data_IF_915787398743
#
_entry.id   IF_915787398743
#
_cell.length_a   1.000
_cell.length_b   1.000
_cell.length_c   1.000
_cell.angle_alpha   90.00
_cell.angle_beta   90.00
_cell.angle_gamma   90.00
#
_symmetry.space_group_name_H-M   'P 1'
#
loop_
_entity.id
_entity.type
_entity.pdbx_description
1 polymer ?
2 water ?
#
# COMPACT_ATOMS: atom_id res chain seq x y z
N UNK A 4 17.65 -13.63 5.53
CA UNK A 4 16.35 -13.29 6.22
C UNK A 4 15.76 -11.94 5.84
N UNK A 5 14.76 -11.50 6.59
CA UNK A 5 14.07 -10.23 6.36
C UNK A 5 15.01 -9.03 6.52
N UNK A 6 15.72 -8.97 7.64
CA UNK A 6 16.64 -7.87 7.90
C UNK A 6 17.63 -7.65 6.76
N UNK A 7 18.12 -8.73 6.15
CA UNK A 7 19.07 -8.57 5.05
C UNK A 7 18.42 -8.05 3.77
N UNK A 8 17.19 -8.49 3.49
CA UNK A 8 16.53 -8.00 2.28
C UNK A 8 16.18 -6.53 2.47
N UNK A 9 15.80 -6.16 3.69
CA UNK A 9 15.44 -4.78 3.96
C UNK A 9 16.63 -3.86 3.77
N UNK A 10 17.82 -4.30 4.18
CA UNK A 10 19.02 -3.48 4.00
C UNK A 10 19.30 -3.27 2.50
N UNK A 11 19.15 -4.32 1.70
CA UNK A 11 19.39 -4.19 0.27
C UNK A 11 18.37 -3.23 -0.37
N UNK A 12 17.10 -3.39 0.00
CA UNK A 12 16.04 -2.54 -0.53
C UNK A 12 16.24 -1.08 -0.14
N UNK A 13 16.67 -0.84 1.10
CA UNK A 13 16.90 0.51 1.60
C UNK A 13 18.00 1.22 0.82
N UNK A 14 19.13 0.54 0.65
CA UNK A 14 20.23 1.15 -0.07
C UNK A 14 19.81 1.35 -1.53
N UNK A 15 19.08 0.39 -2.09
CA UNK A 15 18.65 0.49 -3.48
C UNK A 15 17.67 1.64 -3.72
N UNK A 16 16.69 1.76 -2.84
CA UNK A 16 15.68 2.80 -2.97
C UNK A 16 16.27 4.19 -2.70
N UNK A 17 17.19 4.28 -1.74
CA UNK A 17 17.81 5.56 -1.45
C UNK A 17 18.50 6.06 -2.72
N UNK A 18 19.11 5.14 -3.46
CA UNK A 18 19.80 5.52 -4.70
C UNK A 18 18.83 5.87 -5.82
N UNK A 19 17.75 5.11 -5.94
CA UNK A 19 16.77 5.37 -6.98
C UNK A 19 16.02 6.68 -6.74
N UNK A 20 15.80 7.03 -5.48
CA UNK A 20 15.12 8.28 -5.18
C UNK A 20 16.06 9.44 -5.54
N UNK A 21 17.34 9.29 -5.20
CA UNK A 21 18.32 10.32 -5.50
C UNK A 21 18.37 10.53 -7.01
N UNK A 22 18.05 9.49 -7.78
CA UNK A 22 18.06 9.59 -9.24
C UNK A 22 16.84 10.34 -9.80
N UNK A 23 15.80 10.50 -8.99
CA UNK A 23 14.62 11.23 -9.44
C UNK A 23 14.95 12.72 -9.46
N UNK A 24 14.25 13.48 -10.30
CA UNK A 24 14.54 14.90 -10.39
C UNK A 24 13.56 15.82 -9.66
N UNK A 25 12.49 15.25 -9.14
CA UNK A 25 11.49 16.07 -8.45
C UNK A 25 12.12 16.98 -7.38
N UNK A 26 11.94 18.31 -7.51
CA UNK A 26 12.50 19.24 -6.53
C UNK A 26 11.98 19.04 -5.10
N UNK A 27 10.80 18.43 -4.97
CA UNK A 27 10.23 18.16 -3.65
C UNK A 27 11.07 17.13 -2.90
N UNK A 28 11.94 16.43 -3.63
CA UNK A 28 12.80 15.40 -3.04
C UNK A 28 14.23 15.87 -2.79
N UNK A 29 14.50 17.15 -3.00
CA UNK A 29 15.87 17.64 -2.79
C UNK A 29 16.29 17.46 -1.32
N UNK A 30 17.45 16.85 -1.12
CA UNK A 30 18.02 16.57 0.20
C UNK A 30 17.26 15.55 1.04
N UNK A 31 16.28 14.90 0.44
CA UNK A 31 15.53 13.88 1.18
C UNK A 31 16.39 12.65 1.39
N UNK A 32 16.26 12.04 2.57
CA UNK A 32 17.00 10.81 2.87
C UNK A 32 16.07 9.71 3.37
N UNK A 33 16.47 8.47 3.15
CA UNK A 33 15.69 7.34 3.60
C UNK A 33 16.25 6.89 4.94
N UNK A 34 15.43 6.95 5.98
CA UNK A 34 15.91 6.57 7.30
C UNK A 34 15.79 5.07 7.57
N UNK A 35 14.79 4.44 6.98
CA UNK A 35 14.61 3.01 7.22
C UNK A 35 13.49 2.47 6.35
N UNK A 36 13.40 1.15 6.26
CA UNK A 36 12.33 0.49 5.52
C UNK A 36 11.96 -0.72 6.34
N UNK A 37 10.71 -1.17 6.20
CA UNK A 37 10.24 -2.34 6.91
C UNK A 37 9.32 -3.07 5.95
N UNK A 38 9.61 -4.34 5.70
CA UNK A 38 8.80 -5.15 4.78
C UNK A 38 7.70 -5.86 5.55
N UNK A 39 6.51 -5.97 4.94
CA UNK A 39 5.41 -6.67 5.59
C UNK A 39 5.77 -8.16 5.71
N UNK A 40 5.11 -8.84 6.64
CA UNK A 40 5.36 -10.27 6.90
C UNK A 40 5.51 -11.12 5.65
N UNK A 41 4.64 -10.90 4.67
CA UNK A 41 4.64 -11.68 3.44
C UNK A 41 5.37 -11.03 2.28
N UNK A 42 6.04 -9.92 2.55
CA UNK A 42 6.77 -9.21 1.51
C UNK A 42 5.93 -8.43 0.52
N UNK A 43 4.63 -8.30 0.77
CA UNK A 43 3.75 -7.58 -0.15
C UNK A 43 3.95 -6.08 -0.21
N UNK A 44 4.29 -5.48 0.92
CA UNK A 44 4.48 -4.03 0.98
C UNK A 44 5.72 -3.65 1.76
N UNK A 45 6.42 -2.63 1.26
CA UNK A 45 7.61 -2.12 1.92
C UNK A 45 7.25 -0.71 2.40
N UNK A 46 7.34 -0.50 3.71
CA UNK A 46 7.08 0.82 4.29
C UNK A 46 8.44 1.49 4.25
N UNK A 47 8.48 2.70 3.70
CA UNK A 47 9.72 3.46 3.52
C UNK A 47 9.62 4.74 4.33
N UNK A 48 10.49 4.88 5.32
CA UNK A 48 10.46 6.04 6.22
C UNK A 48 11.50 7.07 5.77
N UNK A 49 11.04 8.28 5.47
CA UNK A 49 11.95 9.29 4.95
C UNK A 49 12.03 10.60 5.73
N UNK A 50 13.18 11.26 5.60
CA UNK A 50 13.39 12.57 6.23
C UNK A 50 13.43 13.61 5.11
N UNK A 51 12.41 14.46 5.04
CA UNK A 51 12.37 15.49 4.01
C UNK A 51 13.04 16.75 4.51
N UNK A 52 13.63 17.49 3.59
CA UNK A 52 14.29 18.74 3.94
C UNK A 52 13.23 19.79 4.31
N UNK A 53 12.27 19.98 3.41
CA UNK A 53 11.18 20.93 3.60
C UNK A 53 9.87 20.27 3.14
N UNK A 54 8.74 20.88 3.50
CA UNK A 54 7.42 20.37 3.13
C UNK A 54 7.40 18.85 3.05
N UNK A 55 7.34 18.21 4.21
CA UNK A 55 7.32 16.76 4.30
C UNK A 55 6.15 16.16 3.52
N UNK A 56 4.98 16.78 3.61
CA UNK A 56 3.80 16.32 2.88
C UNK A 56 4.07 16.27 1.38
N UNK A 57 4.69 17.33 0.85
CA UNK A 57 5.00 17.40 -0.58
C UNK A 57 5.98 16.32 -1.03
N UNK A 58 6.94 16.00 -0.16
CA UNK A 58 7.92 14.97 -0.47
C UNK A 58 7.20 13.62 -0.54
N UNK A 59 6.32 13.37 0.43
CA UNK A 59 5.61 12.10 0.46
C UNK A 59 4.73 11.96 -0.77
N UNK A 60 4.18 13.07 -1.26
CA UNK A 60 3.32 12.98 -2.45
C UNK A 60 4.15 12.69 -3.67
N UNK A 61 5.33 13.29 -3.72
CA UNK A 61 6.25 13.11 -4.84
C UNK A 61 6.70 11.65 -4.95
N UNK A 62 7.00 11.04 -3.81
CA UNK A 62 7.41 9.63 -3.80
C UNK A 62 6.24 8.76 -4.20
N UNK A 63 5.08 9.02 -3.60
CA UNK A 63 3.88 8.24 -3.91
C UNK A 63 3.59 8.30 -5.42
N UNK A 64 3.76 9.48 -6.00
CA UNK A 64 3.49 9.63 -7.43
C UNK A 64 4.50 8.84 -8.25
N UNK A 65 5.71 8.72 -7.71
CA UNK A 65 6.79 8.01 -8.38
C UNK A 65 6.82 6.53 -8.04
N UNK A 66 5.82 6.04 -7.29
CA UNK A 66 5.84 4.65 -6.83
C UNK A 66 6.02 3.61 -7.92
N UNK A 67 5.31 3.75 -9.03
CA UNK A 67 5.45 2.75 -10.07
C UNK A 67 6.82 2.74 -10.72
N UNK A 68 7.39 3.93 -10.97
CA UNK A 68 8.72 4.03 -11.57
C UNK A 68 9.78 3.53 -10.58
N UNK A 69 9.56 3.75 -9.29
CA UNK A 69 10.53 3.30 -8.31
C UNK A 69 10.50 1.79 -8.16
N UNK A 70 9.31 1.19 -8.22
CA UNK A 70 9.24 -0.26 -8.10
C UNK A 70 9.89 -0.89 -9.33
N UNK A 71 9.69 -0.25 -10.48
CA UNK A 71 10.27 -0.72 -11.74
C UNK A 71 11.80 -0.70 -11.62
N UNK A 72 12.33 0.36 -10.98
CA UNK A 72 13.76 0.54 -10.77
C UNK A 72 14.31 -0.51 -9.84
N UNK A 73 13.54 -0.84 -8.81
CA UNK A 73 13.97 -1.86 -7.88
C UNK A 73 13.95 -3.21 -8.57
N UNK A 74 12.96 -3.44 -9.42
CA UNK A 74 12.85 -4.73 -10.08
C UNK A 74 14.07 -5.01 -10.95
N UNK A 75 14.75 -3.96 -11.35
CA UNK A 75 15.94 -4.10 -12.19
C UNK A 75 17.21 -4.43 -11.41
N UNK A 76 17.16 -4.32 -10.08
CA UNK A 76 18.34 -4.60 -9.29
C UNK A 76 18.21 -5.52 -8.10
N UNK A 77 16.98 -5.91 -7.78
CA UNK A 77 16.75 -6.82 -6.66
C UNK A 77 16.09 -8.07 -7.20
N UNK A 78 16.54 -9.22 -6.74
CA UNK A 78 15.99 -10.48 -7.21
C UNK A 78 14.81 -10.92 -6.36
N UNK A 79 13.61 -10.72 -6.88
CA UNK A 79 12.36 -11.09 -6.22
C UNK A 79 11.37 -11.34 -7.35
N UNK A 80 10.62 -12.43 -7.28
CA UNK A 80 9.64 -12.72 -8.31
C UNK A 80 8.65 -11.58 -8.39
N UNK A 81 8.15 -11.12 -7.25
CA UNK A 81 7.24 -9.98 -7.26
C UNK A 81 7.75 -8.97 -6.24
N UNK A 82 8.10 -7.77 -6.69
CA UNK A 82 8.61 -6.72 -5.80
C UNK A 82 7.49 -6.16 -4.91
N UNK A 83 7.83 -5.71 -3.70
CA UNK A 83 6.76 -5.18 -2.86
C UNK A 83 6.32 -3.82 -3.39
N UNK A 84 5.11 -3.41 -3.03
CA UNK A 84 4.66 -2.09 -3.44
C UNK A 84 5.17 -1.20 -2.33
N UNK A 85 5.30 0.09 -2.59
CA UNK A 85 5.87 1.01 -1.60
C UNK A 85 4.89 1.94 -0.91
N UNK A 86 5.06 2.10 0.40
CA UNK A 86 4.23 3.02 1.18
C UNK A 86 5.23 4.01 1.76
N UNK A 87 5.01 5.31 1.56
CA UNK A 87 5.96 6.29 2.07
C UNK A 87 5.43 6.99 3.31
N UNK A 88 6.26 6.98 4.35
CA UNK A 88 5.89 7.57 5.64
C UNK A 88 6.97 8.50 6.17
N UNK A 89 6.59 9.42 7.08
CA UNK A 89 7.56 10.35 7.66
C UNK A 89 8.51 9.55 8.58
N UNK A 90 9.74 10.03 8.74
CA UNK A 90 10.72 9.33 9.57
C UNK A 90 10.29 9.12 11.01
N UNK A 91 9.45 10.00 11.52
CA UNK A 91 9.01 9.85 12.90
C UNK A 91 8.21 8.57 13.10
N UNK A 92 7.63 8.05 12.02
CA UNK A 92 6.84 6.85 12.10
C UNK A 92 7.60 5.51 12.06
N UNK A 93 8.91 5.52 11.86
CA UNK A 93 9.63 4.24 11.80
C UNK A 93 9.59 3.44 13.11
N UNK A 94 9.34 2.12 13.00
CA UNK A 94 9.26 1.18 14.14
C UNK A 94 10.52 1.09 15.00
N UNK B 3 -13.65 10.81 -13.06
CA UNK B 3 -13.15 11.69 -11.97
C UNK B 3 -14.09 11.65 -10.76
N UNK B 4 -13.63 12.24 -9.66
CA UNK B 4 -14.45 12.29 -8.46
C UNK B 4 -14.23 11.14 -7.50
N UNK B 5 -14.55 11.40 -6.24
CA UNK B 5 -14.42 10.42 -5.18
C UNK B 5 -15.23 9.16 -5.49
N UNK B 6 -16.53 9.33 -5.75
CA UNK B 6 -17.41 8.19 -6.03
C UNK B 6 -16.95 7.24 -7.14
N UNK B 7 -16.53 7.80 -8.27
CA UNK B 7 -16.08 6.99 -9.40
C UNK B 7 -14.81 6.19 -9.08
N UNK B 8 -13.90 6.80 -8.34
CA UNK B 8 -12.66 6.13 -7.98
C UNK B 8 -12.96 5.03 -6.97
N UNK B 9 -13.87 5.32 -6.05
CA UNK B 9 -14.25 4.34 -5.03
C UNK B 9 -14.93 3.15 -5.68
N UNK B 10 -15.57 3.39 -6.81
CA UNK B 10 -16.24 2.31 -7.53
C UNK B 10 -15.19 1.40 -8.16
N UNK B 11 -14.13 2.00 -8.70
CA UNK B 11 -13.06 1.22 -9.31
C UNK B 11 -12.38 0.38 -8.23
N UNK B 12 -12.15 1.00 -7.08
CA UNK B 12 -11.50 0.31 -5.97
C UNK B 12 -12.36 -0.82 -5.43
N UNK B 13 -13.65 -0.56 -5.25
CA UNK B 13 -14.55 -1.56 -4.73
C UNK B 13 -14.54 -2.82 -5.59
N UNK B 14 -14.66 -2.64 -6.90
CA UNK B 14 -14.67 -3.77 -7.83
C UNK B 14 -13.37 -4.54 -7.76
N UNK B 15 -12.26 -3.80 -7.78
CA UNK B 15 -10.95 -4.43 -7.73
C UNK B 15 -10.72 -5.21 -6.45
N UNK B 16 -11.02 -4.58 -5.32
CA UNK B 16 -10.83 -5.21 -4.02
C UNK B 16 -11.74 -6.42 -3.83
N UNK B 17 -12.97 -6.33 -4.33
CA UNK B 17 -13.90 -7.44 -4.21
C UNK B 17 -13.32 -8.64 -4.94
N UNK B 18 -12.80 -8.39 -6.13
CA UNK B 18 -12.21 -9.47 -6.92
C UNK B 18 -10.97 -10.06 -6.25
N UNK B 19 -10.13 -9.21 -5.67
CA UNK B 19 -8.91 -9.70 -5.02
C UNK B 19 -9.21 -10.48 -3.73
N UNK B 20 -10.28 -10.12 -3.05
CA UNK B 20 -10.67 -10.84 -1.85
C UNK B 20 -11.19 -12.23 -2.25
N UNK B 21 -11.99 -12.30 -3.30
CA UNK B 21 -12.49 -13.61 -3.75
C UNK B 21 -11.32 -14.51 -4.16
N UNK B 22 -10.30 -13.91 -4.75
CA UNK B 22 -9.10 -14.61 -5.21
C UNK B 22 -8.24 -15.19 -4.08
N UNK B 23 -8.49 -14.78 -2.84
CA UNK B 23 -7.74 -15.34 -1.72
C UNK B 23 -8.22 -16.76 -1.49
N UNK B 24 -9.47 -17.02 -1.86
CA UNK B 24 -10.11 -18.33 -1.66
C UNK B 24 -9.96 -18.77 -0.20
N UNK B 25 -10.21 -17.83 0.71
CA UNK B 25 -10.13 -18.08 2.14
C UNK B 25 -11.50 -18.57 2.57
N UNK B 26 -11.59 -19.81 3.10
CA UNK B 26 -12.87 -20.37 3.54
C UNK B 26 -13.61 -19.47 4.53
N UNK B 27 -12.87 -18.66 5.29
CA UNK B 27 -13.47 -17.76 6.28
C UNK B 27 -14.19 -16.59 5.61
N UNK B 28 -13.95 -16.41 4.32
CA UNK B 28 -14.57 -15.30 3.61
C UNK B 28 -15.55 -15.80 2.56
N UNK B 29 -15.94 -17.06 2.65
CA UNK B 29 -16.88 -17.60 1.68
C UNK B 29 -18.21 -16.86 1.78
N UNK B 30 -18.69 -16.41 0.63
CA UNK B 30 -19.94 -15.64 0.49
C UNK B 30 -19.90 -14.24 1.10
N UNK B 31 -18.72 -13.79 1.53
CA UNK B 31 -18.57 -12.43 2.06
C UNK B 31 -18.53 -11.51 0.85
N UNK B 32 -19.10 -10.32 0.96
CA UNK B 32 -19.09 -9.40 -0.16
C UNK B 32 -18.69 -7.98 0.24
N UNK B 33 -18.12 -7.25 -0.70
CA UNK B 33 -17.72 -5.86 -0.49
C UNK B 33 -18.88 -5.00 -0.97
N UNK B 34 -19.53 -4.30 -0.05
CA UNK B 34 -20.68 -3.49 -0.44
C UNK B 34 -20.32 -2.06 -0.84
N UNK B 35 -19.31 -1.50 -0.19
CA UNK B 35 -18.91 -0.14 -0.49
C UNK B 35 -17.51 0.14 0.04
N UNK B 36 -16.88 1.18 -0.50
CA UNK B 36 -15.56 1.62 -0.04
C UNK B 36 -15.59 3.15 -0.03
N UNK B 37 -14.92 3.73 0.96
CA UNK B 37 -14.82 5.18 1.12
C UNK B 37 -13.35 5.58 1.27
N UNK B 38 -12.85 6.41 0.36
CA UNK B 38 -11.46 6.87 0.39
C UNK B 38 -11.40 8.20 1.14
N UNK B 39 -10.40 8.37 2.00
CA UNK B 39 -10.28 9.62 2.75
C UNK B 39 -9.86 10.80 1.87
N UNK B 40 -9.97 12.01 2.42
CA UNK B 40 -9.63 13.23 1.70
C UNK B 40 -8.21 13.24 1.10
N UNK B 41 -7.24 12.73 1.85
CA UNK B 41 -5.86 12.70 1.36
C UNK B 41 -5.52 11.36 0.69
N UNK B 42 -6.54 10.50 0.58
CA UNK B 42 -6.42 9.20 -0.04
C UNK B 42 -5.55 8.17 0.67
N UNK B 43 -5.33 8.37 1.96
CA UNK B 43 -4.46 7.46 2.72
C UNK B 43 -5.17 6.32 3.43
N UNK B 44 -6.49 6.40 3.52
CA UNK B 44 -7.25 5.36 4.19
C UNK B 44 -8.43 4.98 3.34
N UNK B 45 -8.56 3.68 3.08
CA UNK B 45 -9.67 3.17 2.31
C UNK B 45 -10.54 2.32 3.24
N UNK B 46 -11.70 2.85 3.60
CA UNK B 46 -12.61 2.12 4.47
C UNK B 46 -13.37 1.14 3.57
N UNK B 47 -13.37 -0.13 3.95
CA UNK B 47 -14.00 -1.18 3.16
C UNK B 47 -15.15 -1.82 3.94
N UNK B 48 -16.37 -1.59 3.46
CA UNK B 48 -17.58 -2.10 4.10
C UNK B 48 -17.97 -3.46 3.52
N UNK B 49 -17.91 -4.49 4.36
CA UNK B 49 -18.19 -5.84 3.91
C UNK B 49 -19.42 -6.45 4.55
N UNK B 50 -20.05 -7.37 3.84
CA UNK B 50 -21.23 -8.05 4.34
C UNK B 50 -20.81 -9.49 4.47
N UNK B 51 -20.60 -9.92 5.71
CA UNK B 51 -20.19 -11.29 5.99
C UNK B 51 -21.43 -12.18 6.10
N UNK B 52 -21.39 -13.35 5.48
CA UNK B 52 -22.55 -14.26 5.57
C UNK B 52 -22.63 -14.82 7.00
N UNK B 53 -21.51 -15.37 7.48
CA UNK B 53 -21.41 -15.93 8.83
C UNK B 53 -20.09 -15.49 9.47
N UNK B 54 -20.03 -15.59 10.80
CA UNK B 54 -18.83 -15.25 11.58
C UNK B 54 -18.14 -13.97 11.13
N UNK B 55 -18.84 -12.87 11.34
CA UNK B 55 -18.36 -11.55 10.93
C UNK B 55 -16.99 -11.18 11.50
N UNK B 56 -16.81 -11.38 12.80
CA UNK B 56 -15.54 -11.04 13.44
C UNK B 56 -14.37 -11.85 12.88
N UNK B 57 -14.58 -13.15 12.68
CA UNK B 57 -13.52 -13.99 12.15
C UNK B 57 -13.16 -13.57 10.74
N UNK B 58 -14.15 -13.05 10.02
CA UNK B 58 -13.97 -12.59 8.64
C UNK B 58 -13.11 -11.32 8.66
N UNK B 59 -13.38 -10.44 9.62
CA UNK B 59 -12.63 -9.21 9.75
C UNK B 59 -11.19 -9.51 10.14
N UNK B 60 -10.98 -10.57 10.91
CA UNK B 60 -9.62 -10.93 11.31
C UNK B 60 -8.88 -11.44 10.08
N UNK B 61 -9.57 -12.24 9.27
CA UNK B 61 -8.94 -12.78 8.05
C UNK B 61 -8.62 -11.64 7.08
N UNK B 62 -9.51 -10.66 6.96
CA UNK B 62 -9.24 -9.54 6.06
C UNK B 62 -8.09 -8.70 6.57
N UNK B 63 -8.00 -8.53 7.88
CA UNK B 63 -6.90 -7.74 8.43
C UNK B 63 -5.59 -8.46 8.18
N UNK B 64 -5.60 -9.77 8.37
CA UNK B 64 -4.42 -10.60 8.16
C UNK B 64 -3.93 -10.50 6.72
N UNK B 65 -4.87 -10.34 5.79
CA UNK B 65 -4.53 -10.25 4.36
C UNK B 65 -4.44 -8.83 3.83
N UNK B 66 -4.48 -7.83 4.72
CA UNK B 66 -4.47 -6.43 4.28
C UNK B 66 -3.32 -6.04 3.36
N UNK B 67 -2.09 -6.37 3.76
CA UNK B 67 -0.93 -5.99 2.95
C UNK B 67 -0.94 -6.63 1.57
N UNK B 68 -1.28 -7.91 1.52
CA UNK B 68 -1.34 -8.63 0.25
C UNK B 68 -2.46 -8.04 -0.64
N UNK B 69 -3.59 -7.67 -0.04
CA UNK B 69 -4.71 -7.10 -0.80
C UNK B 69 -4.42 -5.69 -1.30
N UNK B 70 -3.76 -4.87 -0.48
CA UNK B 70 -3.50 -3.52 -0.96
C UNK B 70 -2.42 -3.57 -2.05
N UNK B 71 -1.49 -4.51 -1.95
CA UNK B 71 -0.46 -4.63 -3.00
C UNK B 71 -1.15 -4.98 -4.32
N UNK B 72 -2.01 -6.00 -4.31
CA UNK B 72 -2.73 -6.40 -5.52
C UNK B 72 -3.56 -5.23 -6.07
N UNK B 73 -4.21 -4.52 -5.17
CA UNK B 73 -5.03 -3.38 -5.55
C UNK B 73 -4.16 -2.35 -6.26
N UNK B 74 -2.97 -2.11 -5.72
CA UNK B 74 -2.03 -1.15 -6.30
C UNK B 74 -1.52 -1.52 -7.70
N UNK B 75 -1.40 -2.81 -7.99
CA UNK B 75 -0.91 -3.23 -9.30
C UNK B 75 -2.00 -3.23 -10.38
N UNK B 76 -3.24 -2.99 -9.99
CA UNK B 76 -4.32 -2.97 -10.97
C UNK B 76 -5.03 -1.63 -11.05
N UNK B 77 -4.80 -0.79 -10.05
CA UNK B 77 -5.41 0.54 -9.99
C UNK B 77 -4.38 1.57 -9.55
N UNK B 78 -4.04 2.49 -10.44
CA UNK B 78 -3.08 3.54 -10.12
C UNK B 78 -3.75 4.41 -9.06
N UNK B 79 -3.18 4.45 -7.87
CA UNK B 79 -3.75 5.26 -6.80
C UNK B 79 -2.81 6.42 -6.53
N UNK B 80 -3.28 7.40 -5.77
CA UNK B 80 -2.49 8.59 -5.45
C UNK B 80 -1.32 8.16 -4.57
N UNK B 81 -1.60 7.23 -3.67
CA UNK B 81 -0.64 6.68 -2.72
C UNK B 81 -1.21 5.34 -2.26
N UNK B 82 -0.40 4.53 -1.59
CA UNK B 82 -0.86 3.22 -1.12
C UNK B 82 -1.62 3.48 0.17
N UNK B 83 -2.93 3.17 0.20
CA UNK B 83 -3.69 3.42 1.43
C UNK B 83 -3.63 2.27 2.42
N UNK B 84 -4.11 2.51 3.64
CA UNK B 84 -4.20 1.44 4.62
C UNK B 84 -5.68 1.04 4.50
N UNK B 85 -5.98 -0.26 4.58
CA UNK B 85 -7.36 -0.72 4.47
C UNK B 85 -7.98 -0.90 5.83
N UNK B 86 -9.15 -0.29 5.99
CA UNK B 86 -9.92 -0.37 7.22
C UNK B 86 -11.21 -1.14 6.88
N UNK B 87 -11.32 -2.36 7.38
CA UNK B 87 -12.48 -3.22 7.11
C UNK B 87 -13.57 -2.99 8.13
N UNK B 88 -14.78 -2.72 7.66
CA UNK B 88 -15.90 -2.48 8.56
C UNK B 88 -17.17 -3.19 8.11
N UNK B 89 -18.04 -3.58 9.06
CA UNK B 89 -19.31 -4.27 8.79
C UNK B 89 -20.16 -3.35 7.91
N UNK B 90 -20.75 -3.89 6.84
CA UNK B 90 -21.56 -3.09 5.92
C UNK B 90 -22.50 -2.07 6.55
N UNK B 91 -23.22 -2.47 7.58
CA UNK B 91 -24.15 -1.56 8.24
C UNK B 91 -23.55 -0.19 8.57
N UNK B 92 -22.23 -0.08 8.54
CA UNK B 92 -21.52 1.16 8.87
C UNK B 92 -21.43 2.18 7.72
#
# INVERSE_FOLDING_TARGET
MAYGKAHLEAQLKRALAEEIQALEDPRLFLLTVEAVRLSKDGSVLSVYVEAFREEEGALRALSRAERRLVAALARRVRMRRLPRLEFLPWRASPA
MAYGKAHLEAQLKRALAEEIQALEDPRLFLLTVEAVRLSKDGSVLSVYVEAFREEEGALRALSRAERRLVAALARRVRMRRLPRLEFLPWRASPA
#
